data_IF_910736109994
#
_entry.id   IF_910736109994
#
_cell.length_a   1.000
_cell.length_b   1.000
_cell.length_c   1.000
_cell.angle_alpha   90.00
_cell.angle_beta   90.00
_cell.angle_gamma   90.00
#
_symmetry.space_group_name_H-M   'P 1'
#
loop_
_entity.id
_entity.type
_entity.pdbx_description
1 polymer ?
#
# COMPACT_ATOMS: atom_id res chain seq x y z
N UNK A 1 58.14 -40.84 -3.43
CA UNK A 1 57.45 -39.65 -4.61
C UNK A 1 55.71 -39.50 -4.05
N UNK A 2 54.69 -40.60 -3.87
CA UNK A 2 53.59 -40.30 -3.63
C UNK A 2 53.31 -39.84 -1.97
N UNK A 3 54.23 -39.50 -1.71
CA UNK A 3 53.59 -38.70 -0.33
C UNK A 3 54.06 -37.33 -0.52
N UNK A 4 55.04 -36.61 -1.14
CA UNK A 4 55.12 -35.04 -1.83
C UNK A 4 54.06 -34.84 -2.24
N UNK A 5 53.51 -35.84 -3.39
CA UNK A 5 52.65 -35.27 -3.77
C UNK A 5 51.53 -34.90 -3.09
N UNK A 6 50.89 -35.82 -2.10
CA UNK A 6 49.71 -35.93 -0.96
C UNK A 6 49.91 -34.79 -0.22
N UNK A 7 51.46 -34.45 0.07
CA UNK A 7 51.42 -33.25 1.19
C UNK A 7 51.41 -31.77 -0.31
N UNK A 8 51.49 -31.94 -1.14
CA UNK A 8 51.23 -30.64 -1.94
C UNK A 8 49.88 -30.31 -2.31
N UNK A 9 49.05 -31.63 -2.26
CA UNK A 9 47.76 -31.28 -2.88
C UNK A 9 46.62 -30.98 -1.53
N UNK A 10 47.29 -31.40 -0.23
CA UNK A 10 46.90 -30.98 0.90
C UNK A 10 46.91 -29.36 1.28
N UNK A 11 48.39 -29.23 1.33
CA UNK A 11 48.53 -27.67 0.76
C UNK A 11 47.93 -26.62 0.05
N UNK A 12 47.63 -27.02 -1.33
CA UNK A 12 46.78 -26.51 -2.36
C UNK A 12 45.26 -26.17 -1.46
N UNK A 13 44.71 -27.25 -0.74
CA UNK A 13 43.44 -27.31 -1.04
C UNK A 13 43.04 -26.49 0.91
N UNK A 14 44.14 -26.63 1.59
CA UNK A 14 44.39 -26.08 2.77
C UNK A 14 44.25 -24.18 2.21
N UNK A 15 45.00 -23.74 1.42
CA UNK A 15 44.89 -22.65 0.61
C UNK A 15 43.50 -22.05 0.43
N UNK A 16 42.79 -22.77 -0.50
CA UNK A 16 41.63 -22.95 -1.42
C UNK A 16 40.45 -22.70 0.02
N UNK A 17 40.62 -23.45 1.03
CA UNK A 17 39.56 -23.21 2.19
C UNK A 17 39.84 -22.30 2.82
N UNK A 18 41.40 -21.40 3.26
CA UNK A 18 41.39 -20.39 3.90
C UNK A 18 41.22 -18.92 3.07
N UNK A 19 41.39 -18.93 1.93
CA UNK A 19 40.95 -18.46 0.52
C UNK A 19 39.10 -18.12 0.46
N UNK A 20 38.30 -18.84 0.36
CA UNK A 20 37.18 -19.06 0.46
C UNK A 20 36.43 -18.50 2.07
N UNK A 21 37.09 -19.37 3.01
CA UNK A 21 36.66 -18.70 4.17
C UNK A 21 36.79 -17.60 4.31
N UNK A 22 37.98 -16.97 4.33
CA UNK A 22 38.17 -15.30 4.60
C UNK A 22 37.68 -14.64 3.84
N UNK A 23 36.94 -14.89 2.02
CA UNK A 23 36.17 -13.76 1.68
C UNK A 23 34.40 -14.09 2.31
N UNK A 24 34.01 -15.06 2.34
CA UNK A 24 33.11 -15.44 3.42
C UNK A 24 33.26 -14.42 4.56
N UNK A 25 34.12 -14.47 5.55
CA UNK A 25 34.15 -13.48 6.81
C UNK A 25 34.44 -12.10 6.43
N UNK A 26 34.97 -11.65 5.19
CA UNK A 26 35.09 -10.19 5.45
C UNK A 26 33.54 -9.90 4.07
N UNK A 27 32.79 -11.01 3.82
CA UNK A 27 31.36 -10.69 3.34
C UNK A 27 30.79 -10.30 4.67
N UNK A 28 30.96 -11.05 5.56
CA UNK A 28 29.99 -10.32 7.02
C UNK A 28 30.41 -9.32 7.85
N UNK A 29 31.55 -8.78 7.50
CA UNK A 29 32.49 -7.82 8.22
C UNK A 29 31.67 -6.00 7.48
N UNK A 30 31.46 -7.06 6.18
CA UNK A 30 31.28 -5.59 5.28
C UNK A 30 30.14 -5.90 4.21
N UNK A 31 28.62 -5.81 5.20
CA UNK A 31 27.19 -5.78 4.92
C UNK A 31 26.59 -4.91 4.03
N UNK A 32 27.28 -3.63 4.25
CA UNK A 32 26.64 -2.13 4.15
C UNK A 32 27.58 -1.61 2.95
N UNK A 33 28.57 -2.47 2.52
CA UNK A 33 29.33 -1.43 1.73
C UNK A 33 30.28 -2.58 0.88
N UNK A 34 29.71 -2.95 -0.49
CA UNK A 34 30.27 -3.41 -1.53
C UNK A 34 31.64 -3.48 -1.98
N UNK A 35 31.89 -2.12 -1.92
CA UNK A 35 32.94 -0.84 -2.49
C UNK A 35 33.99 -1.56 -1.09
N UNK A 36 33.69 -1.31 -0.08
CA UNK A 36 34.82 -1.86 1.42
C UNK A 36 35.11 -3.51 0.85
N UNK A 37 34.20 -3.93 1.02
CA UNK A 37 34.54 -5.64 0.87
C UNK A 37 35.54 -6.20 -0.16
N UNK A 38 35.49 -5.39 -1.49
CA UNK A 38 35.83 -5.39 -2.79
C UNK A 38 37.53 -4.89 -2.26
N UNK A 39 37.52 -4.12 -1.61
CA UNK A 39 39.06 -3.15 -1.31
C UNK A 39 39.73 -4.04 -0.64
N UNK A 40 39.01 -4.12 0.55
CA UNK A 40 39.90 -5.42 0.89
C UNK A 40 39.85 -6.88 0.54
N UNK A 41 39.33 -7.16 -0.24
CA UNK A 41 39.41 -8.63 -1.21
C UNK A 41 40.22 -8.63 -1.54
N UNK A 42 40.43 -7.59 -2.67
CA UNK A 42 41.76 -7.11 -3.41
C UNK A 42 43.03 -7.13 -2.51
N UNK A 43 43.46 -6.99 -1.69
CA UNK A 43 44.45 -6.54 -0.96
C UNK A 43 44.90 -8.65 -0.12
N UNK A 44 43.52 -9.12 -0.07
CA UNK A 44 43.40 -10.49 0.77
C UNK A 44 44.37 -11.48 -0.46
N UNK A 45 43.36 -11.60 -1.86
CA UNK A 45 43.57 -12.38 -3.00
C UNK A 45 45.32 -12.61 -2.94
N UNK A 46 45.97 -12.16 -3.23
CA UNK A 46 47.27 -12.24 -3.33
C UNK A 46 47.97 -13.09 -2.16
N UNK A 47 47.71 -13.56 -1.24
CA UNK A 47 48.02 -14.31 -0.03
C UNK A 47 47.56 -15.77 -0.35
N UNK A 48 46.47 -16.02 -1.43
CA UNK A 48 46.09 -17.49 -1.74
C UNK A 48 46.52 -17.86 -3.01
N UNK A 49 47.49 -17.43 -3.58
CA UNK A 49 48.27 -18.03 -5.03
C UNK A 49 49.64 -18.09 -4.32
N UNK A 50 50.28 -18.92 -5.72
CA UNK A 50 51.54 -19.94 -5.16
C UNK A 50 52.53 -18.93 -4.92
N UNK A 51 52.34 -17.42 -5.86
CA UNK A 51 53.66 -16.59 -5.33
C UNK A 51 53.59 -15.32 -4.97
N UNK A 52 52.58 -15.48 -3.17
CA UNK A 52 52.20 -14.04 -3.02
C UNK A 52 52.84 -12.90 -3.07
N UNK A 53 54.30 -12.86 -2.50
CA UNK A 53 54.71 -11.53 -2.57
C UNK A 53 55.26 -10.39 -4.26
N UNK A 54 54.60 -11.19 -5.61
CA UNK A 54 54.27 -11.20 -7.14
C UNK A 54 53.63 -10.72 -7.23
N UNK A 55 52.51 -10.93 -6.11
CA UNK A 55 50.85 -11.68 -6.46
C UNK A 55 50.22 -9.88 -6.54
N UNK A 56 49.62 -9.81 -7.87
CA UNK A 56 48.65 -8.42 -7.97
C UNK A 56 47.03 -8.56 -7.99
N UNK A 57 46.28 -8.19 -7.42
CA UNK A 57 44.54 -8.45 -8.13
C UNK A 57 44.51 -6.99 -8.54
N UNK A 58 43.14 -7.29 -9.33
CA UNK A 58 42.16 -6.21 -9.68
C UNK A 58 41.18 -6.87 -9.33
N UNK A 59 40.07 -5.63 -9.17
CA UNK A 59 38.72 -6.24 -9.52
C UNK A 59 37.90 -5.13 -9.90
N UNK A 60 37.21 -5.19 -11.56
CA UNK A 60 36.29 -4.45 -12.07
C UNK A 60 35.19 -4.84 -11.42
N UNK A 61 34.30 -3.65 -11.29
CA UNK A 61 32.85 -3.67 -10.90
C UNK A 61 32.33 -2.89 -11.34
N UNK A 62 30.85 -2.55 -11.89
CA UNK A 62 30.43 -2.19 -12.91
C UNK A 62 31.59 -0.56 -13.27
N UNK A 63 31.39 0.79 -12.71
CA UNK A 63 32.59 1.57 -13.01
C UNK A 63 33.62 1.90 -12.37
N UNK A 64 33.73 0.77 -10.89
CA UNK A 64 34.55 1.03 -10.09
C UNK A 64 35.71 0.05 -10.50
N UNK A 65 37.05 0.17 -10.34
CA UNK A 65 37.98 -0.42 -10.13
C UNK A 65 39.12 -0.55 -8.93
N UNK A 66 39.21 -1.66 -8.08
CA UNK A 66 39.81 -2.56 -7.21
C UNK A 66 40.87 -2.53 -7.47
N UNK A 67 42.15 -2.20 -6.77
CA UNK A 67 43.32 -2.29 -6.97
C UNK A 67 44.45 -2.84 -5.88
N UNK A 68 45.06 -3.87 -5.78
CA UNK A 68 46.07 -4.38 -4.66
C UNK A 68 47.17 -3.16 -4.75
N UNK A 69 47.56 -3.33 -2.89
CA UNK A 69 48.46 -2.14 -2.79
C UNK A 69 49.98 -2.70 -3.99
N UNK A 70 50.45 -1.81 -4.50
CA UNK A 70 51.62 -2.00 -5.10
C UNK A 70 51.44 -2.20 -6.82
N UNK A 71 49.89 -2.37 -6.82
CA UNK A 71 49.75 -3.20 -8.11
C UNK A 71 50.25 -2.48 -9.43
N UNK A 72 50.58 -3.29 -10.65
CA UNK A 72 51.26 -3.30 -12.08
C UNK A 72 50.46 -4.19 -12.38
N UNK A 73 49.79 -4.34 -13.90
CA UNK A 73 49.35 -4.70 -14.89
C UNK A 73 51.18 -4.80 -15.71
N UNK A 74 50.79 -6.93 -16.15
CA UNK A 74 52.17 -7.30 -16.78
C UNK A 74 51.36 -8.23 -17.54
N UNK A 75 52.12 -8.89 -18.24
CA UNK A 75 51.65 -10.33 -19.41
C UNK A 75 51.06 -11.50 -18.40
N UNK A 76 51.93 -11.90 -17.46
CA UNK A 76 51.03 -12.82 -16.62
C UNK A 76 50.12 -12.93 -16.12
N UNK A 77 48.91 -13.13 -16.44
CA UNK A 77 47.11 -12.47 -15.95
C UNK A 77 46.68 -13.68 -16.40
N UNK A 78 45.94 -13.83 -15.07
CA UNK A 78 44.30 -15.04 -15.28
C UNK A 78 43.56 -13.62 -14.64
N UNK A 79 42.23 -13.82 -15.16
CA UNK A 79 40.84 -13.33 -15.20
C UNK A 79 39.99 -14.20 -15.29
N UNK A 80 38.56 -13.67 -14.43
CA UNK A 80 37.50 -14.24 -14.27
C UNK A 80 36.13 -13.15 -14.44
N UNK A 81 35.06 -13.90 -15.11
CA UNK A 81 33.85 -12.80 -15.16
C UNK A 81 33.19 -12.66 -14.17
N UNK A 82 32.93 -11.74 -13.36
CA UNK A 82 31.47 -11.50 -12.25
C UNK A 82 30.22 -11.61 -13.03
N UNK A 83 29.66 -12.37 -12.68
CA UNK A 83 28.18 -12.34 -12.96
C UNK A 83 27.02 -11.93 -11.80
N UNK A 84 25.77 -10.94 -12.36
CA UNK A 84 25.10 -10.38 -10.93
C UNK A 84 24.08 -10.98 -12.14
N UNK A 85 23.03 -11.72 -11.59
CA UNK A 85 21.70 -12.06 -12.23
C UNK A 85 21.73 -12.48 -13.75
N UNK A 86 22.93 -13.19 -14.12
CA UNK A 86 23.53 -13.44 -15.06
C UNK A 86 23.92 -12.37 -16.33
N UNK A 87 24.52 -11.20 -15.58
CA UNK A 87 24.99 -10.18 -16.40
C UNK A 87 26.24 -10.26 -16.39
N UNK A 88 27.07 -10.23 -17.25
CA UNK A 88 28.60 -9.87 -17.09
C UNK A 88 28.51 -7.96 -16.58
N UNK A 89 28.81 -8.03 -15.16
CA UNK A 89 29.22 -6.56 -14.18
C UNK A 89 30.75 -6.41 -14.26
N UNK A 90 31.30 -7.40 -14.23
CA UNK A 90 32.76 -6.74 -13.67
C UNK A 90 33.62 -8.25 -14.28
N UNK A 91 35.04 -7.80 -13.72
CA UNK A 91 35.70 -9.07 -13.59
C UNK A 91 36.76 -9.00 -12.20
N UNK A 92 37.16 -10.52 -12.16
CA UNK A 92 38.43 -10.59 -10.89
C UNK A 92 39.96 -10.83 -11.87
N UNK A 93 40.88 -10.26 -11.60
CA UNK A 93 42.00 -10.48 -12.68
C UNK A 93 43.62 -10.88 -11.21
N UNK A 94 43.98 -11.17 -11.85
CA UNK A 94 45.68 -11.70 -10.95
C UNK A 94 46.53 -11.52 -11.75
N UNK A 95 47.83 -11.20 -11.21
CA UNK A 95 48.77 -10.54 -12.24
C UNK A 95 49.78 -11.19 -11.43
N UNK A 96 51.36 -11.83 -12.11
CA UNK A 96 51.77 -11.79 -11.92
C UNK A 96 53.57 -10.83 -11.95
N UNK A 97 53.88 -10.15 -11.37
CA UNK A 97 55.43 -9.45 -11.64
C UNK A 97 56.38 -9.50 -12.77
N UNK A 98 56.70 -11.11 -12.60
CA UNK A 98 57.98 -11.48 -13.07
C UNK A 98 57.33 -13.21 -13.72
N UNK A 99 58.13 -13.48 -15.18
CA UNK A 99 57.57 -14.39 -15.31
C UNK A 99 58.24 -15.66 -14.55
N UNK A 100 57.63 -16.91 -14.25
CA UNK A 100 57.32 -18.34 -13.72
C UNK A 100 57.80 -19.71 -14.66
N UNK A 101 57.60 -20.40 -13.99
CA UNK A 101 57.90 -21.73 -14.57
C UNK A 101 56.42 -21.90 -15.29
N UNK A 102 56.14 -22.02 -16.47
CA UNK A 102 54.98 -23.01 -17.09
C UNK A 102 54.18 -23.98 -16.39
N UNK A 103 52.82 -23.74 -15.89
CA UNK A 103 51.75 -24.61 -15.81
C UNK A 103 50.92 -25.18 -16.49
N UNK A 104 50.00 -24.55 -16.06
CA UNK A 104 48.23 -24.97 -16.39
C UNK A 104 47.48 -24.02 -17.41
N UNK A 105 47.87 -22.67 -17.05
CA UNK A 105 47.49 -21.11 -17.44
C UNK A 105 48.76 -20.36 -17.61
N UNK A 106 49.59 -20.73 -18.26
CA UNK A 106 50.93 -19.81 -18.57
C UNK A 106 52.04 -20.34 -17.01
N UNK A 107 52.07 -18.81 -16.06
CA UNK A 107 52.44 -19.63 -15.01
C UNK A 107 51.00 -19.90 -13.35
N UNK A 108 50.09 -20.07 -13.82
CA UNK A 108 49.13 -20.16 -13.19
C UNK A 108 48.40 -21.95 -13.19
N UNK A 109 48.69 -22.20 -11.84
CA UNK A 109 47.54 -23.83 -11.17
C UNK A 109 46.46 -24.00 -11.70
N UNK A 110 45.90 -24.93 -12.61
CA UNK A 110 44.38 -25.47 -12.21
C UNK A 110 43.67 -25.06 -11.47
N UNK A 111 44.37 -25.52 -10.03
CA UNK A 111 43.77 -25.34 -8.50
C UNK A 111 43.48 -23.44 -8.30
N UNK A 112 44.37 -22.62 -9.05
CA UNK A 112 44.13 -21.38 -8.96
C UNK A 112 43.29 -20.67 -9.87
N UNK A 113 43.33 -21.39 -11.02
CA UNK A 113 42.11 -21.47 -11.83
C UNK A 113 40.66 -21.19 -11.36
N UNK A 114 40.46 -22.68 -10.93
CA UNK A 114 39.22 -22.73 -10.01
C UNK A 114 38.99 -22.10 -9.09
N UNK A 115 40.00 -21.71 -8.20
CA UNK A 115 39.83 -20.76 -6.75
C UNK A 115 39.18 -19.68 -7.62
N UNK A 116 40.04 -18.89 -8.44
CA UNK A 116 39.64 -17.46 -9.28
C UNK A 116 38.26 -17.21 -9.82
N UNK A 117 37.56 -18.32 -10.56
CA UNK A 117 36.03 -18.43 -10.83
C UNK A 117 34.98 -18.59 -10.07
N UNK A 118 35.50 -19.43 -9.03
CA UNK A 118 35.22 -19.50 -7.53
C UNK A 118 34.70 -18.08 -6.96
N UNK A 119 35.85 -17.41 -6.74
CA UNK A 119 35.76 -16.01 -5.84
C UNK A 119 34.54 -15.22 -7.10
N UNK A 120 35.12 -15.20 -8.58
CA UNK A 120 34.12 -14.07 -9.05
C UNK A 120 32.61 -14.65 -9.25
N UNK A 121 32.39 -15.57 -8.77
CA UNK A 121 31.03 -16.43 -8.61
C UNK A 121 30.37 -15.83 -7.17
N UNK A 122 31.79 -16.13 -6.05
CA UNK A 122 31.07 -15.73 -4.69
C UNK A 122 30.69 -13.91 -4.70
N UNK A 123 31.89 -13.67 -5.85
CA UNK A 123 31.56 -11.79 -5.38
C UNK A 123 30.23 -11.34 -5.76
N UNK A 124 29.74 -11.90 -7.12
CA UNK A 124 28.79 -11.60 -7.60
C UNK A 124 27.59 -12.12 -6.85
N UNK A 125 27.17 -13.51 -6.39
CA UNK A 125 26.53 -13.90 -5.07
C UNK A 125 26.87 -13.15 -4.03
N UNK A 126 27.61 -12.44 -3.62
CA UNK A 126 27.23 -11.46 -2.05
C UNK A 126 26.66 -9.48 -2.72
N UNK A 127 27.49 -9.70 -4.03
CA UNK A 127 26.87 -8.17 -4.70
C UNK A 127 25.54 -8.24 -4.78
N UNK A 128 24.51 -9.56 -5.53
CA UNK A 128 23.37 -9.72 -5.15
C UNK A 128 22.21 -9.52 -4.27
N UNK A 129 22.95 -10.37 -3.30
CA UNK A 129 22.69 -10.00 -1.74
C UNK A 129 22.37 -8.71 -1.28
N UNK A 130 23.40 -7.78 -1.65
CA UNK A 130 23.97 -6.53 -0.75
C UNK A 130 22.89 -5.43 -1.78
N UNK A 131 22.37 -5.50 -2.95
CA UNK A 131 21.64 -5.03 -3.57
C UNK A 131 20.12 -5.10 -3.64
N UNK A 132 20.12 -6.76 -3.29
CA UNK A 132 18.77 -6.37 -2.77
C UNK A 132 18.14 -6.32 -1.48
N UNK A 133 18.94 -6.42 -0.32
CA UNK A 133 18.91 -5.67 0.91
C UNK A 133 18.74 -4.04 0.55
N UNK A 134 19.40 -3.50 -0.01
CA UNK A 134 19.06 -2.33 -0.27
C UNK A 134 18.13 -1.45 -0.67
N UNK A 135 17.95 -2.07 -1.76
CA UNK A 135 16.22 -2.15 -2.65
C UNK A 135 15.38 -2.13 -1.49
N UNK A 136 15.51 -3.23 -0.79
CA UNK A 136 14.12 -3.79 0.37
C UNK A 136 14.11 -2.22 1.63
N UNK A 137 15.65 -1.88 1.99
CA UNK A 137 15.35 -1.23 2.37
C UNK A 137 15.06 0.55 1.92
N UNK A 138 15.02 0.60 0.82
CA UNK A 138 14.72 1.94 0.36
C UNK A 138 12.87 2.06 -0.19
N UNK A 139 12.80 0.93 -0.45
CA UNK A 139 10.90 0.89 -0.75
C UNK A 139 10.52 0.88 0.83
N UNK A 140 10.80 0.18 1.72
CA UNK A 140 10.54 -0.18 2.93
C UNK A 140 10.48 1.30 3.64
N UNK A 141 11.52 2.38 3.66
CA UNK A 141 11.54 3.62 3.39
C UNK A 141 10.06 4.67 3.22
N UNK A 142 10.30 4.63 1.75
CA UNK A 142 9.35 4.81 1.01
C UNK A 142 7.50 4.76 1.24
N UNK A 143 7.64 3.45 1.56
CA UNK A 143 6.34 3.03 1.90
C UNK A 143 5.60 3.59 3.34
N UNK A 144 6.66 3.66 4.47
CA UNK A 144 6.39 3.72 5.61
C UNK A 144 6.08 5.66 5.76
N UNK A 145 6.77 6.04 4.52
CA UNK A 145 6.61 7.78 4.43
C UNK A 145 5.19 8.19 3.98
N UNK A 146 4.68 6.80 2.78
CA UNK A 146 3.00 6.96 2.41
C UNK A 146 2.55 6.45 3.13
N UNK A 147 2.56 6.01 4.38
CA UNK A 147 1.50 5.25 4.98
C UNK A 147 1.04 6.36 6.35
N UNK A 148 2.62 7.31 6.51
CA UNK A 148 2.13 8.02 7.21
C UNK A 148 1.51 9.40 6.81
N UNK A 149 1.55 9.78 5.86
CA UNK A 149 0.64 10.63 4.69
C UNK A 149 -0.39 10.19 4.66
N UNK A 150 -0.90 9.19 4.12
CA UNK A 150 -2.36 8.50 4.37
C UNK A 150 -3.11 8.56 5.69
N UNK A 151 -2.19 8.08 6.63
CA UNK A 151 -3.26 8.07 7.86
C UNK A 151 -2.98 9.59 8.58
N UNK A 152 -2.48 11.04 7.81
CA UNK A 152 -2.57 12.13 8.29
C UNK A 152 -3.66 12.69 7.29
N UNK A 153 -3.66 12.34 6.14
CA UNK A 153 -5.06 12.89 5.55
C UNK A 153 -6.83 12.01 6.05
N UNK A 154 -6.43 10.65 6.40
CA UNK A 154 -7.46 10.10 6.85
C UNK A 154 -7.61 10.70 8.41
N UNK A 155 -7.09 11.07 9.18
CA UNK A 155 -7.55 11.88 10.63
C UNK A 155 -8.16 13.16 9.86
N UNK A 156 -7.02 13.74 8.99
CA UNK A 156 -8.34 15.35 8.37
C UNK A 156 -9.08 14.91 8.15
N UNK A 157 -9.47 13.99 7.18
CA UNK A 157 -11.20 13.90 6.54
C UNK A 157 -11.79 13.22 7.45
N UNK A 158 -11.55 12.29 8.34
CA UNK A 158 -12.69 12.19 9.80
C UNK A 158 -12.58 13.41 10.12
N UNK A 159 -12.05 14.49 11.11
CA UNK A 159 -12.31 15.62 11.53
C UNK A 159 -13.49 16.31 10.71
N UNK A 160 -12.90 16.55 9.32
CA UNK A 160 -13.76 17.12 8.52
C UNK A 160 -15.56 16.71 8.13
N UNK A 161 -15.45 15.42 8.45
CA UNK A 161 -16.53 15.03 8.41
C UNK A 161 -17.41 15.23 9.86
N UNK A 162 -16.33 14.81 11.14
CA UNK A 162 -17.33 15.00 12.19
C UNK A 162 -17.98 16.65 12.64
N UNK A 163 -17.14 17.68 11.78
CA UNK A 163 -17.77 19.10 11.64
C UNK A 163 -18.57 19.22 10.82
N UNK A 164 -19.04 18.07 9.60
CA UNK A 164 -20.33 18.43 9.10
C UNK A 164 -21.46 18.18 9.38
N UNK A 165 -21.29 16.69 10.29
CA UNK A 165 -22.17 16.26 10.76
C UNK A 165 -22.51 17.51 12.50
N UNK A 166 -21.66 17.71 12.82
CA UNK A 166 -22.16 18.50 14.07
C UNK A 166 -22.74 20.10 13.31
N UNK A 167 -21.66 20.93 12.40
CA UNK A 167 -22.80 21.93 11.16
C UNK A 167 -24.26 21.22 11.31
N UNK A 168 -24.30 20.67 11.01
CA UNK A 168 -25.54 19.80 10.26
C UNK A 168 -26.53 19.76 11.14
N UNK A 169 -26.13 18.92 12.43
CA UNK A 169 -27.25 18.84 13.67
C UNK A 169 -27.49 20.19 14.44
N UNK A 170 -26.37 21.39 14.36
CA UNK A 170 -27.04 22.54 14.58
C UNK A 170 -28.01 23.08 13.66
N UNK A 171 -27.93 23.45 12.65
CA UNK A 171 -28.62 24.01 11.98
C UNK A 171 -30.33 23.06 12.23
N UNK A 172 -30.01 21.60 12.22
CA UNK A 172 -31.20 21.72 12.56
C UNK A 172 -31.86 21.35 13.76
N UNK A 173 -31.23 21.81 14.90
CA UNK A 173 -31.87 22.39 15.84
C UNK A 173 -32.14 23.37 15.99
N UNK A 174 -31.61 24.43 14.62
CA UNK A 174 -32.11 26.02 15.02
C UNK A 174 -33.50 25.83 14.40
N UNK A 175 -33.85 24.94 13.35
CA UNK A 175 -34.75 24.66 12.79
C UNK A 175 -36.05 24.36 13.05
N UNK A 176 -35.96 23.57 14.46
CA UNK A 176 -37.00 23.10 15.27
C UNK A 176 -37.10 24.10 16.25
N UNK A 177 -36.34 24.79 16.40
CA UNK A 177 -36.55 25.32 17.47
C UNK A 177 -37.50 26.49 17.38
N UNK A 178 -36.97 26.78 15.90
CA UNK A 178 -37.76 28.19 15.65
C UNK A 178 -39.79 27.31 15.54
N UNK A 179 -39.44 26.48 14.41
CA UNK A 179 -40.98 25.68 14.43
C UNK A 179 -41.73 25.84 15.75
N UNK A 180 -41.15 25.47 16.86
CA UNK A 180 -41.82 24.78 17.89
C UNK A 180 -41.82 25.91 18.75
N UNK A 181 -41.23 27.51 18.54
CA UNK A 181 -41.55 28.51 19.70
C UNK A 181 -41.72 29.48 18.85
N UNK A 182 -41.79 29.50 17.43
CA UNK A 182 -42.64 30.74 16.27
C UNK A 182 -43.52 30.32 15.60
N UNK A 183 -43.26 29.21 14.90
CA UNK A 183 -44.77 28.62 13.73
C UNK A 183 -45.68 27.98 14.64
N UNK A 184 -45.66 26.99 15.72
CA UNK A 184 -46.57 26.08 16.79
C UNK A 184 -47.34 26.86 17.04
N UNK A 185 -46.84 27.95 18.03
CA UNK A 185 -47.97 29.03 18.81
C UNK A 185 -48.81 29.84 17.88
N UNK A 186 -48.24 30.39 16.83
CA UNK A 186 -49.06 30.95 15.60
C UNK A 186 -50.77 30.00 14.86
N UNK A 187 -49.62 29.04 14.46
CA UNK A 187 -50.94 27.98 14.04
C UNK A 187 -51.43 27.20 15.17
N UNK A 188 -51.33 27.27 15.97
CA UNK A 188 -52.66 26.41 17.77
C UNK A 188 -53.25 28.01 17.53
N UNK A 189 -53.39 29.09 17.61
CA UNK A 189 -54.24 30.66 17.46
C UNK A 189 -54.90 30.72 16.17
N UNK A 190 -54.48 30.19 15.29
CA UNK A 190 -55.33 30.32 14.09
C UNK A 190 -55.85 29.19 14.10
N UNK A 191 -56.00 27.75 14.23
CA UNK A 191 -56.68 26.91 14.36
C UNK A 191 -58.01 26.91 15.25
N UNK A 192 -58.01 28.24 16.01
CA UNK A 192 -59.08 28.20 17.05
C UNK A 192 -59.79 28.95 16.42
N UNK A 193 -59.32 30.19 15.42
CA UNK A 193 -60.67 31.37 14.88
C UNK A 193 -60.89 31.17 13.64
N UNK A 194 -60.32 30.11 12.97
CA UNK A 194 -61.10 29.39 11.51
C UNK A 194 -61.67 28.49 11.06
N UNK A 195 -63.05 28.62 10.44
CA UNK A 195 -64.32 27.31 10.28
C UNK A 195 -63.90 25.98 9.75
N UNK A 196 -64.43 25.46 10.58
CA UNK A 196 -64.09 23.99 10.56
C UNK A 196 -64.23 23.45 8.95
N UNK A 197 -64.64 24.06 8.19
CA UNK A 197 -64.41 23.19 6.51
C UNK A 197 -63.27 23.58 6.14
N UNK A 198 -62.57 24.71 6.96
CA UNK A 198 -60.83 24.89 6.18
C UNK A 198 -60.20 23.94 7.38
N UNK A 199 -60.68 23.76 8.62
CA UNK A 199 -59.70 23.22 9.83
C UNK A 199 -58.57 21.85 8.78
N UNK A 200 -58.88 21.38 8.24
CA UNK A 200 -58.14 20.46 7.73
C UNK A 200 -57.07 20.56 7.33
N UNK A 201 -56.95 21.96 6.50
CA UNK A 201 -55.68 22.78 6.13
C UNK A 201 -54.75 22.82 6.92
N UNK A 202 -55.01 23.28 8.05
CA UNK A 202 -53.94 23.60 9.50
C UNK A 202 -53.68 22.43 9.93
N UNK A 203 -54.53 21.52 10.29
CA UNK A 203 -53.82 20.26 10.57
C UNK A 203 -52.35 20.15 9.51
N UNK A 204 -52.85 19.80 8.32
CA UNK A 204 -51.87 18.99 6.94
C UNK A 204 -50.56 20.24 7.40
N UNK A 205 -50.79 21.47 7.40
CA UNK A 205 -49.89 22.44 7.76
C UNK A 205 -48.93 22.01 8.95
N UNK A 206 -49.50 21.55 10.00
CA UNK A 206 -49.39 21.62 11.23
C UNK A 206 -48.11 19.71 11.20
N UNK A 207 -49.33 19.28 10.75
CA UNK A 207 -48.24 17.97 10.35
C UNK A 207 -47.09 18.25 9.72
N UNK A 208 -46.87 19.08 8.19
CA UNK A 208 -45.97 18.80 7.57
C UNK A 208 -44.53 20.01 8.54
N UNK A 209 -45.22 20.68 8.73
CA UNK A 209 -43.98 21.37 10.05
C UNK A 209 -43.31 20.61 11.08
N UNK A 210 -44.25 19.54 11.74
CA UNK A 210 -43.67 18.60 12.89
C UNK A 210 -42.73 17.60 11.93
N UNK A 211 -43.04 17.52 10.94
CA UNK A 211 -42.71 16.22 9.73
C UNK A 211 -41.10 16.74 9.17
N UNK A 212 -41.25 18.03 9.10
CA UNK A 212 -40.07 18.78 8.71
C UNK A 212 -39.25 19.07 9.95
N UNK A 213 -39.34 18.89 11.23
CA UNK A 213 -38.46 19.30 12.35
C UNK A 213 -38.47 17.95 13.17
N UNK A 214 -38.87 16.94 12.84
CA UNK A 214 -39.28 15.21 13.43
C UNK A 214 -37.49 14.79 12.68
N UNK A 215 -36.91 14.17 13.77
CA UNK A 215 -36.08 13.27 13.95
C UNK A 215 -35.60 12.21 12.19
N UNK A 216 -37.16 12.37 11.94
CA UNK A 216 -37.26 11.58 10.32
C UNK A 216 -36.74 12.06 9.28
N UNK A 217 -36.13 13.39 8.93
CA UNK A 217 -35.37 14.12 8.20
C UNK A 217 -33.79 13.81 7.84
N UNK A 218 -32.99 13.42 9.41
CA UNK A 218 -31.75 13.40 10.11
C UNK A 218 -31.62 11.76 9.43
N UNK A 219 -32.63 10.76 9.83
CA UNK A 219 -32.37 9.30 9.10
C UNK A 219 -32.58 8.85 7.75
N UNK A 220 -33.26 10.14 7.05
CA UNK A 220 -33.53 9.65 5.88
C UNK A 220 -32.28 10.28 5.51
N UNK A 221 -31.81 11.58 5.25
CA UNK A 221 -30.44 12.08 5.01
C UNK A 221 -29.42 10.86 4.66
N UNK A 222 -29.30 10.15 5.81
CA UNK A 222 -28.49 8.93 5.39
C UNK A 222 -28.67 8.16 4.11
N UNK A 223 -29.87 7.45 3.86
CA UNK A 223 -30.32 6.31 2.87
C UNK A 223 -30.79 7.78 1.34
N UNK A 224 -31.04 8.88 1.41
CA UNK A 224 -31.57 9.87 0.63
C UNK A 224 -29.94 10.35 -0.22
N UNK A 225 -29.62 10.10 0.16
CA UNK A 225 -28.05 10.63 -0.78
C UNK A 225 -28.42 9.83 -2.35
N UNK A 226 -29.19 8.97 -2.40
CA UNK A 226 -29.72 7.96 -3.28
C UNK A 226 -31.03 8.36 -3.90
N UNK A 227 -31.39 8.92 -3.31
CA UNK A 227 -33.10 9.32 -3.98
C UNK A 227 -33.22 10.47 -4.05
N UNK A 228 -34.09 10.65 -5.44
CA UNK A 228 -34.19 11.96 -6.41
C UNK A 228 -35.49 12.53 -5.48
N UNK A 229 -35.80 14.01 -5.34
CA UNK A 229 -36.72 14.67 -4.99
C UNK A 229 -38.12 14.27 -5.29
N UNK A 230 -38.12 13.69 -6.21
CA UNK A 230 -39.60 13.07 -6.78
C UNK A 230 -39.84 11.80 -5.95
N UNK A 231 -38.85 11.34 -5.87
CA UNK A 231 -39.00 9.87 -4.58
C UNK A 231 -39.09 9.93 -3.21
N UNK A 232 -38.39 11.36 -2.78
CA UNK A 232 -38.87 11.82 -1.73
C UNK A 232 -40.20 11.99 -1.55
N UNK A 233 -40.62 12.67 -2.15
CA UNK A 233 -42.33 12.75 -1.78
C UNK A 233 -43.15 11.94 -1.77
N UNK A 234 -43.14 11.34 -2.73
CA UNK A 234 -43.55 9.71 -3.15
C UNK A 234 -43.32 8.73 -1.98
N UNK A 235 -42.19 8.80 -0.75
CA UNK A 235 -41.94 8.36 0.51
C UNK A 235 -42.78 8.49 0.83
N UNK A 236 -43.04 9.93 1.39
CA UNK A 236 -43.92 10.62 2.35
C UNK A 236 -45.38 10.33 2.22
N UNK A 237 -45.41 9.96 1.17
CA UNK A 237 -47.02 10.05 0.66
C UNK A 237 -47.54 8.59 1.31
N UNK A 238 -46.49 7.49 1.10
CA UNK A 238 -46.61 6.24 1.10
C UNK A 238 -46.80 6.04 2.45
N UNK A 239 -45.55 6.45 3.16
CA UNK A 239 -45.64 6.47 4.69
C UNK A 239 -46.68 6.70 5.54
N UNK A 240 -47.47 8.17 5.26
CA UNK A 240 -48.60 8.75 5.90
C UNK A 240 -49.95 7.76 4.65
N UNK A 241 -49.77 6.30 4.16
CA UNK A 241 -51.11 5.88 4.50
C UNK A 241 -51.41 6.16 2.73
N UNK A 242 -51.12 6.88 2.14
CA UNK A 242 -51.71 7.26 0.93
C UNK A 242 -51.19 5.98 -0.28
N UNK A 243 -52.20 5.65 -1.43
CA UNK A 243 -52.71 4.26 -1.72
C UNK A 243 -51.86 4.71 -3.06
N UNK A 244 -51.30 3.46 -4.06
CA UNK A 244 -50.78 4.02 -4.91
C UNK A 244 -52.00 4.97 -6.43
N UNK A 245 -52.99 4.71 -6.32
CA UNK A 245 -53.91 5.55 -6.88
C UNK A 245 -54.50 6.74 -6.44
N UNK A 246 -53.93 7.31 -5.02
CA UNK A 246 -54.35 8.40 -4.37
C UNK A 246 -53.38 9.46 -4.80
N UNK A 247 -52.06 8.59 -4.68
CA UNK A 247 -50.96 9.82 -4.78
C UNK A 247 -50.76 9.51 -6.65
N UNK A 248 -51.46 9.02 -7.42
CA UNK A 248 -51.07 9.01 -8.46
C UNK A 248 -52.25 10.43 -9.06
N UNK A 249 -53.19 10.59 -8.21
CA UNK A 249 -54.73 11.60 -8.26
C UNK A 249 -53.80 12.54 -7.78
N UNK A 250 -53.23 12.91 -6.43
CA UNK A 250 -51.93 14.15 -5.97
C UNK A 250 -51.59 14.69 -6.82
N UNK A 251 -50.57 13.96 -7.56
CA UNK A 251 -49.74 14.37 -8.34
C UNK A 251 -49.55 14.45 -9.94
N UNK A 252 -50.98 13.98 -10.32
CA UNK A 252 -51.60 14.41 -11.78
C UNK A 252 -50.31 13.76 -12.67
N UNK A 253 -50.34 12.09 -12.34
CA UNK A 253 -49.77 11.39 -12.93
C UNK A 253 -50.26 9.86 -13.09
N UNK A 254 -49.72 9.09 -14.34
CA UNK A 254 -50.49 7.67 -14.20
C UNK A 254 -49.83 6.67 -12.49
N UNK A 255 -50.88 5.74 -12.50
CA UNK A 255 -50.55 5.42 -11.52
C UNK A 255 -49.33 4.25 -12.01
N UNK A 256 -49.07 3.50 -13.63
CA UNK A 256 -47.92 3.02 -13.90
C UNK A 256 -46.42 3.55 -13.19
N UNK A 257 -46.93 5.09 -13.45
CA UNK A 257 -45.52 6.27 -13.01
C UNK A 257 -45.30 5.87 -11.73
N UNK A 258 -46.24 6.02 -10.55
CA UNK A 258 -46.04 5.99 -9.20
C UNK A 258 -45.44 4.03 -8.66
N UNK A 259 -45.80 3.50 -9.39
CA UNK A 259 -45.38 1.84 -9.43
C UNK A 259 -44.03 1.90 -9.86
N UNK A 260 -43.71 2.27 -10.85
CA UNK A 260 -42.36 2.27 -11.14
C UNK A 260 -41.69 3.19 -10.50
N UNK A 261 -41.96 4.59 -9.74
CA UNK A 261 -40.99 5.13 -8.50
C UNK A 261 -40.87 4.42 -7.26
N UNK A 262 -42.34 3.72 -6.60
CA UNK A 262 -42.12 2.75 -5.79
C UNK A 262 -40.71 1.59 -5.34
N UNK A 263 -40.88 1.00 -7.13
CA UNK A 263 -39.51 0.44 -7.51
C UNK A 263 -38.51 0.38 -6.98
N UNK A 264 -38.07 1.71 -7.87
CA UNK A 264 -36.71 2.56 -7.65
C UNK A 264 -36.47 2.97 -6.42
N UNK A 265 -37.34 3.50 -5.64
CA UNK A 265 -37.31 3.40 -3.99
C UNK A 265 -37.10 2.20 -2.99
N UNK A 266 -37.63 0.83 -3.38
CA UNK A 266 -37.45 -0.03 -2.92
C UNK A 266 -35.70 -0.39 -3.24
N UNK A 267 -35.33 -0.46 -4.77
CA UNK A 267 -34.52 -0.82 -4.72
C UNK A 267 -33.06 0.13 -4.31
N UNK A 268 -33.07 1.38 -4.42
CA UNK A 268 -32.18 2.29 -3.38
C UNK A 268 -32.54 1.97 -2.02
N UNK A 269 -33.48 1.48 -1.23
CA UNK A 269 -33.43 1.26 -0.09
C UNK A 269 -33.02 -0.39 0.37
N UNK A 270 -32.23 -1.13 -0.79
CA UNK A 270 -32.04 -2.27 -0.81
C UNK A 270 -33.07 -3.13 0.08
N UNK A 271 -34.61 -3.02 -0.14
CA UNK A 271 -35.49 -3.84 0.10
C UNK A 271 -35.94 -4.51 -0.87
N UNK A 272 -35.66 -4.55 -1.96
CA UNK A 272 -36.17 -5.23 -3.39
C UNK A 272 -36.37 -6.75 -2.95
N UNK A 273 -35.29 -7.51 -2.37
CA UNK A 273 -35.69 -8.87 -2.73
C UNK A 273 -36.15 -9.58 -1.10
N UNK A 274 -36.61 -8.56 0.00
CA UNK A 274 -37.59 -8.76 0.98
C UNK A 274 -38.79 -9.17 0.92
N UNK A 275 -39.51 -10.00 1.79
CA UNK A 275 -40.91 -9.85 1.82
C UNK A 275 -41.30 -8.52 2.71
N UNK A 276 -41.07 -7.37 2.24
CA UNK A 276 -41.45 -6.26 3.25
C UNK A 276 -41.99 -5.43 2.85
N UNK A 277 -43.34 -4.84 3.35
CA UNK A 277 -44.23 -3.86 2.90
C UNK A 277 -43.20 -2.57 3.03
N UNK A 278 -43.25 -1.74 1.85
CA UNK A 278 -43.04 -0.78 1.25
C UNK A 278 -43.41 0.16 2.85
N UNK A 279 -44.71 0.73 2.70
CA UNK A 279 -45.36 1.44 3.45
C UNK A 279 -44.92 0.86 5.34
N UNK A 280 -45.19 -0.41 5.42
CA UNK A 280 -44.75 -1.06 7.05
C UNK A 280 -42.90 -0.36 6.84
N UNK A 281 -42.39 -0.96 6.24
CA UNK A 281 -40.86 -0.40 5.86
C UNK A 281 -40.48 0.97 6.70
N UNK A 282 -41.32 1.49 5.98
CA UNK A 282 -41.25 3.09 5.95
C UNK A 282 -41.88 3.65 7.04
N UNK A 283 -42.97 3.33 7.72
CA UNK A 283 -43.39 3.14 9.14
C UNK A 283 -42.52 2.69 10.48
N UNK A 284 -41.97 1.30 10.18
CA UNK A 284 -41.66 0.50 11.31
C UNK A 284 -40.20 0.49 11.29
N UNK A 285 -38.99 0.67 10.61
CA UNK A 285 -37.48 0.42 10.32
C UNK A 285 -37.26 1.89 10.46
N UNK A 286 -35.88 2.43 11.61
CA UNK A 286 -34.80 2.55 11.26
C UNK A 286 -34.20 3.61 12.13
N UNK A 287 -34.61 3.79 13.42
CA UNK A 287 -33.92 4.81 14.67
C UNK A 287 -33.47 3.97 15.70
N UNK A 288 -32.80 2.83 15.94
CA UNK A 288 -32.43 2.17 17.20
C UNK A 288 -30.87 1.89 17.25
N UNK A 289 -30.01 2.09 16.28
CA UNK A 289 -28.71 1.17 16.36
C UNK A 289 -27.80 1.79 15.75
N UNK A 290 -26.96 3.00 16.73
CA UNK A 290 -25.63 3.40 17.19
C UNK A 290 -25.50 4.08 18.63
N UNK A 291 -25.92 2.94 19.45
CA UNK A 291 -25.33 2.80 20.92
C UNK A 291 -24.59 1.87 20.98
N UNK A 292 -23.40 1.28 20.01
CA UNK A 292 -22.77 0.21 20.24
C UNK A 292 -21.55 0.29 19.13
N UNK A 293 -20.57 1.30 19.50
CA UNK A 293 -19.37 1.37 19.16
C UNK A 293 -18.07 2.02 20.33
#
# INVERSE_FOLDING_TARGET
>A
MELSKVENALRERIKELNCLYGVSQLAERNFNSLDNLLEELVNFLPHSWQYPEITYARIIFKENIYKSEGFKVTEWRQSSRIYVYSEPVGEVAIFYLEERPPADEGPFLAEERALLDALADQIGTIATRISAEMELQDINKQLSLERKALQESNAALRTVLTRIEEEKNEIYRNIKTNVDKVLMPILLALALEIPQTQSKYVEMLKTNLEEITSQFIRHLSNSYHSLTPTEITICNMIRNGLRTKEIAQARGISVSTINRHRENIRRKLNITNNDVNLPTYLQSSMWEEETKL
#
